data_IF_379002641429
#
_entry.id   IF_379002641429
#
_cell.length_a   1.000
_cell.length_b   1.000
_cell.length_c   1.000
_cell.angle_alpha   90.00
_cell.angle_beta   90.00
_cell.angle_gamma   90.00
#
_symmetry.space_group_name_H-M   'P 1'
#
loop_
_entity.id
_entity.type
_entity.pdbx_description
1 polymer ?
#
# COMPACT_ATOMS: atom_id res chain seq x y z
N UNK A 1 41.55 53.39 4.49
CA UNK A 1 42.08 52.08 3.34
C UNK A 1 41.37 50.74 4.32
N UNK A 2 40.27 50.99 3.61
CA UNK A 2 39.65 49.73 3.71
C UNK A 2 40.42 48.46 3.06
N UNK A 3 40.49 47.05 3.45
CA UNK A 3 40.83 45.95 2.41
C UNK A 3 40.07 44.59 3.47
N UNK A 4 38.66 44.33 3.17
CA UNK A 4 37.70 43.32 3.49
C UNK A 4 37.98 42.19 2.72
N UNK A 5 38.33 40.66 2.32
CA UNK A 5 38.06 40.27 0.90
C UNK A 5 36.94 39.07 1.63
N UNK A 6 35.99 39.51 0.50
CA UNK A 6 34.76 39.08 0.46
C UNK A 6 34.77 37.45 0.33
N UNK A 7 34.37 37.02 1.23
CA UNK A 7 33.40 35.67 1.89
C UNK A 7 32.00 35.56 1.05
N UNK A 8 32.36 35.13 -0.50
CA UNK A 8 30.97 34.70 -0.91
C UNK A 8 30.12 33.19 -0.22
N UNK A 9 28.86 33.69 0.36
CA UNK A 9 28.20 32.57 1.13
C UNK A 9 27.22 31.86 0.13
N UNK A 10 27.34 30.88 -0.65
CA UNK A 10 26.62 30.79 -1.45
C UNK A 10 25.83 29.84 -0.37
N UNK A 11 23.92 30.90 -0.44
CA UNK A 11 23.23 29.95 0.30
C UNK A 11 22.78 29.10 -0.62
N UNK A 12 23.19 27.35 0.36
CA UNK A 12 22.58 26.42 -0.22
C UNK A 12 20.94 26.59 -0.14
N UNK A 13 20.44 26.73 -1.15
CA UNK A 13 19.01 26.72 -1.00
C UNK A 13 18.30 24.90 -1.28
N UNK A 14 17.85 24.67 -0.70
CA UNK A 14 17.12 23.76 0.60
C UNK A 14 16.44 22.90 -1.33
N UNK A 15 17.01 21.53 -1.21
CA UNK A 15 16.30 21.16 -2.85
C UNK A 15 14.89 21.09 -2.83
N UNK A 16 14.08 22.13 -3.12
CA UNK A 16 12.56 22.09 -3.77
C UNK A 16 13.00 20.63 -4.98
N UNK A 17 11.76 19.89 -4.41
CA UNK A 17 11.79 18.88 -5.60
C UNK A 17 10.92 19.27 -6.56
N UNK A 18 11.56 19.62 -7.60
CA UNK A 18 10.88 20.50 -8.72
C UNK A 18 9.77 18.97 -9.69
N UNK A 19 8.65 18.92 -9.07
CA UNK A 19 7.93 18.53 -9.88
C UNK A 19 7.62 18.79 -11.31
N UNK A 20 7.38 18.25 -12.31
CA UNK A 20 7.33 18.94 -13.22
C UNK A 20 5.92 19.47 -13.83
N UNK A 21 5.58 20.69 -14.33
CA UNK A 21 4.07 20.95 -14.20
C UNK A 21 3.13 20.23 -14.99
N UNK A 22 3.56 19.15 -15.57
CA UNK A 22 2.69 18.84 -17.03
C UNK A 22 2.10 16.64 -16.35
N UNK A 23 2.73 16.51 -15.23
CA UNK A 23 1.49 15.29 -14.92
C UNK A 23 0.33 15.35 -14.70
N UNK A 24 -0.17 14.19 -15.69
CA UNK A 24 -1.36 14.23 -15.54
C UNK A 24 -2.19 13.51 -14.10
N UNK A 25 -2.97 13.98 -12.96
CA UNK A 25 -3.23 14.05 -12.21
C UNK A 25 -4.00 12.14 -12.01
N UNK A 26 -3.76 11.41 -11.54
CA UNK A 26 -4.08 9.62 -11.56
C UNK A 26 -4.66 9.47 -10.17
N UNK A 27 -5.50 8.33 -10.81
CA UNK A 27 -6.38 7.96 -9.31
C UNK A 27 -6.03 8.48 -8.00
N UNK A 28 -5.43 7.49 -8.01
CA UNK A 28 -4.47 7.06 -6.70
C UNK A 28 -2.79 7.36 -6.70
N UNK A 29 -2.28 7.76 -5.47
CA UNK A 29 -0.64 8.13 -5.01
C UNK A 29 -0.42 6.68 -4.13
N UNK A 30 0.78 6.21 -4.28
CA UNK A 30 1.35 5.44 -3.52
C UNK A 30 2.84 5.19 -3.21
N UNK A 31 2.81 5.25 -2.05
CA UNK A 31 4.53 5.79 -1.61
C UNK A 31 5.01 3.99 -1.51
N UNK A 32 6.33 3.90 -1.54
CA UNK A 32 6.87 3.19 -1.00
C UNK A 32 8.65 3.79 -0.53
N UNK A 33 8.93 3.36 0.18
CA UNK A 33 10.35 3.88 1.23
C UNK A 33 11.18 3.14 1.66
N UNK A 34 12.18 3.54 1.19
CA UNK A 34 13.34 2.65 1.55
C UNK A 34 14.40 3.45 2.12
N UNK A 35 15.46 3.11 2.89
CA UNK A 35 16.93 3.48 3.70
C UNK A 35 17.92 3.07 3.37
N UNK A 36 18.10 2.34 2.72
CA UNK A 36 19.20 1.39 1.90
C UNK A 36 19.89 2.12 1.44
N UNK A 37 21.57 1.73 1.26
CA UNK A 37 21.93 2.67 0.28
C UNK A 37 21.91 2.66 -1.39
N UNK A 38 21.27 0.88 -1.63
CA UNK A 38 21.13 0.58 -2.86
C UNK A 38 19.81 0.14 -2.45
N UNK A 39 19.01 -0.66 -4.07
CA UNK A 39 17.48 -1.02 -3.66
C UNK A 39 18.26 -2.38 -3.65
N UNK A 40 16.74 -2.99 -3.16
CA UNK A 40 17.20 -4.71 -3.46
C UNK A 40 16.75 -4.88 -4.62
N UNK A 41 17.30 -6.47 -4.80
CA UNK A 41 17.08 -7.00 -6.32
C UNK A 41 16.19 -7.19 -6.82
N UNK A 42 14.89 -7.28 -5.92
CA UNK A 42 13.49 -7.70 -6.89
C UNK A 42 12.93 -6.18 -7.43
N UNK A 43 13.56 -5.11 -6.77
CA UNK A 43 13.11 -3.80 -7.13
C UNK A 43 12.56 -3.82 -8.38
N UNK A 44 13.50 -3.95 -9.97
CA UNK A 44 13.14 -4.25 -11.12
C UNK A 44 11.71 -4.94 -11.15
N UNK A 45 10.91 -6.30 -10.44
CA UNK A 45 9.80 -6.67 -10.64
C UNK A 45 8.88 -5.99 -10.55
N UNK A 46 9.13 -4.50 -9.08
CA UNK A 46 8.34 -4.00 -8.86
C UNK A 46 7.93 -3.07 -9.56
N UNK A 47 8.78 -2.40 -10.32
CA UNK A 47 8.58 -1.05 -10.77
C UNK A 47 8.01 -1.53 -12.45
N UNK A 48 8.13 -2.87 -12.76
CA UNK A 48 7.07 -3.22 -14.04
C UNK A 48 6.10 -3.30 -13.03
N UNK A 49 5.57 -3.61 -12.29
CA UNK A 49 4.32 -4.28 -11.65
C UNK A 49 3.44 -3.14 -11.37
N UNK A 50 4.36 -1.80 -11.08
CA UNK A 50 4.13 -0.41 -11.26
C UNK A 50 3.34 0.45 -12.49
N UNK A 51 4.73 -0.21 -13.29
CA UNK A 51 4.23 0.33 -14.53
C UNK A 51 3.16 0.13 -15.37
N UNK A 52 2.93 -1.18 -15.02
CA UNK A 52 1.10 -1.81 -15.66
C UNK A 52 0.32 -1.01 -15.41
N UNK A 53 0.31 -0.63 -13.72
CA UNK A 53 -0.93 -0.10 -12.94
C UNK A 53 -0.94 1.38 -13.32
N UNK A 54 -1.42 2.21 -14.67
CA UNK A 54 -1.33 3.28 -15.10
C UNK A 54 -2.78 4.63 -13.73
N UNK A 55 -3.31 3.57 -13.39
CA UNK A 55 -4.45 4.63 -12.23
C UNK A 55 -3.36 5.18 -11.22
N UNK A 56 -2.38 4.65 -11.00
CA UNK A 56 -1.67 4.87 -9.72
C UNK A 56 -0.42 5.60 -9.96
N UNK A 57 -0.13 6.55 -9.28
CA UNK A 57 1.41 7.00 -9.63
C UNK A 57 1.74 6.57 -8.67
N UNK A 58 2.94 5.79 -8.67
CA UNK A 58 3.84 5.41 -7.53
C UNK A 58 5.09 6.02 -6.97
N UNK A 59 5.35 6.77 -6.07
CA UNK A 59 5.94 7.40 -5.15
C UNK A 59 7.62 6.47 -4.78
N UNK A 60 8.43 6.45 -4.97
CA UNK A 60 10.04 5.61 -4.41
C UNK A 60 10.91 6.59 -3.91
N UNK A 61 10.47 6.65 -2.58
CA UNK A 61 11.11 7.33 -1.39
C UNK A 61 12.42 6.48 -1.16
N UNK A 62 14.00 7.22 -1.92
CA UNK A 62 15.05 6.34 -1.51
C UNK A 62 15.99 6.83 -2.51
N UNK A 63 17.11 5.48 -2.38
CA UNK A 63 18.18 6.10 -3.55
C UNK A 63 17.81 6.03 -4.85
N UNK A 64 18.24 7.08 -5.58
CA UNK A 64 17.55 7.24 -7.47
C UNK A 64 17.78 5.95 -7.56
N UNK A 65 16.39 5.78 -8.21
CA UNK A 65 16.32 4.70 -9.66
C UNK A 65 17.15 3.79 -10.49
N UNK A 66 16.98 2.82 -11.09
CA UNK A 66 17.85 2.59 -11.90
C UNK A 66 17.46 3.37 -13.35
N UNK A 67 18.84 4.19 -14.06
CA UNK A 67 18.61 4.69 -15.54
C UNK A 67 17.31 4.22 -16.48
N UNK A 68 16.23 4.82 -16.60
CA UNK A 68 15.08 4.49 -17.19
C UNK A 68 14.28 3.53 -16.35
N UNK A 69 14.09 4.02 -15.24
CA UNK A 69 13.29 3.24 -14.86
C UNK A 69 11.78 4.07 -14.33
N UNK A 70 12.04 5.17 -14.78
CA UNK A 70 11.20 6.93 -14.46
C UNK A 70 10.25 6.69 -16.04
N UNK A 71 9.64 5.83 -15.51
CA UNK A 71 8.68 5.67 -16.81
C UNK A 71 7.00 5.73 -16.51
N UNK A 72 6.62 6.99 -17.21
CA UNK A 72 5.01 7.34 -16.69
C UNK A 72 3.91 7.67 -15.51
N UNK A 73 4.25 7.34 -14.71
CA UNK A 73 3.56 7.07 -13.59
C UNK A 73 4.67 6.54 -12.16
N UNK A 74 5.73 6.35 -12.84
CA UNK A 74 6.97 5.55 -11.77
C UNK A 74 7.85 6.91 -11.24
N UNK A 75 7.44 7.28 -9.69
CA UNK A 75 8.33 8.94 -9.57
C UNK A 75 9.33 8.43 -8.61
N UNK A 76 10.82 8.80 -8.59
CA UNK A 76 11.44 8.63 -7.50
C UNK A 76 11.79 10.19 -6.59
N UNK A 77 12.12 9.93 -5.60
CA UNK A 77 12.09 10.98 -4.97
C UNK A 77 13.30 10.74 -4.21
N UNK A 78 14.36 11.43 -4.26
CA UNK A 78 15.52 11.32 -3.28
C UNK A 78 15.75 11.78 -1.58
N UNK A 79 15.50 10.54 -1.44
CA UNK A 79 15.38 9.59 0.17
C UNK A 79 16.71 8.99 0.71
N UNK A 80 17.96 9.64 0.14
CA UNK A 80 19.14 9.24 -0.30
C UNK A 80 19.66 9.15 1.58
N UNK A 81 19.98 8.64 2.80
CA UNK A 81 20.03 8.70 3.56
C UNK A 81 19.24 9.26 4.77
N UNK A 82 18.34 9.12 4.59
CA UNK A 82 16.53 9.57 5.19
C UNK A 82 16.78 11.11 5.52
N UNK A 83 17.04 12.45 4.68
CA UNK A 83 17.51 13.53 4.76
C UNK A 83 15.92 13.81 4.89
N UNK A 84 15.37 13.64 3.21
CA UNK A 84 14.35 14.09 3.21
C UNK A 84 13.11 14.00 3.99
N UNK A 85 13.22 12.75 4.46
CA UNK A 85 12.08 12.01 5.42
C UNK A 85 12.31 12.80 6.61
N UNK A 86 13.33 12.90 7.14
CA UNK A 86 13.40 13.56 8.53
C UNK A 86 12.96 15.33 8.65
N UNK A 87 13.35 15.88 6.99
CA UNK A 87 12.59 17.34 7.17
C UNK A 87 11.60 17.36 7.03
N UNK A 88 10.83 16.19 6.48
CA UNK A 88 9.17 15.85 6.31
C UNK A 88 8.60 15.96 7.76
N UNK A 89 9.11 14.63 8.57
CA UNK A 89 9.15 14.28 9.73
C UNK A 89 8.87 15.53 10.48
N UNK A 90 9.96 16.45 10.64
CA UNK A 90 10.40 17.37 11.85
C UNK A 90 8.90 18.85 11.24
N UNK A 91 8.75 18.92 10.10
CA UNK A 91 8.03 19.87 9.74
C UNK A 91 6.51 19.66 9.84
N UNK A 92 5.81 18.03 9.24
CA UNK A 92 4.77 17.76 9.43
C UNK A 92 3.92 17.33 10.69
N UNK A 93 4.78 16.30 11.54
CA UNK A 93 4.63 15.75 12.52
C UNK A 93 5.17 16.40 13.69
N UNK A 94 6.26 17.39 13.61
CA UNK A 94 6.59 18.29 15.35
C UNK A 94 7.61 16.95 16.16
N UNK A 95 8.17 15.76 14.87
CA UNK A 95 9.05 14.72 15.92
C UNK A 95 10.02 14.62 15.41
N UNK A 96 10.91 14.10 16.44
CA UNK A 96 12.46 14.08 16.11
C UNK A 96 12.67 12.77 16.67
N UNK A 97 13.08 11.80 15.02
CA UNK A 97 13.09 10.28 14.86
C UNK A 97 14.04 9.96 14.75
N UNK A 98 15.08 8.44 15.52
CA UNK A 98 16.14 8.18 14.67
C UNK A 98 15.77 6.94 13.65
N UNK A 99 15.61 7.48 12.21
CA UNK A 99 15.14 6.21 11.22
C UNK A 99 16.50 5.39 11.43
N UNK A 100 15.24 3.93 11.30
CA UNK A 100 16.41 3.16 10.75
C UNK A 100 15.27 2.32 10.32
N UNK A 101 15.78 0.50 9.45
CA UNK A 101 14.91 0.34 8.61
C UNK A 101 13.73 -0.30 8.55
N UNK A 102 13.63 -0.79 9.93
CA UNK A 102 12.39 -1.10 11.10
C UNK A 102 11.65 -0.19 11.36
N UNK A 103 12.60 1.13 11.89
CA UNK A 103 11.05 2.11 12.28
C UNK A 103 10.59 2.57 11.05
N UNK A 104 10.61 2.64 9.99
CA UNK A 104 10.07 3.13 8.67
C UNK A 104 8.44 2.91 8.98
N UNK A 105 8.70 1.42 8.96
CA UNK A 105 7.06 0.37 9.16
C UNK A 105 6.30 1.40 9.81
N UNK A 106 6.69 2.04 11.32
CA UNK A 106 5.75 2.60 12.24
C UNK A 106 5.32 4.41 11.49
N UNK A 107 5.87 4.40 10.22
CA UNK A 107 5.41 5.95 9.95
C UNK A 107 4.90 5.55 8.72
N UNK A 108 4.64 4.45 8.47
CA UNK A 108 3.51 4.19 6.68
C UNK A 108 2.49 4.84 7.14
N UNK A 109 1.39 5.25 8.52
CA UNK A 109 0.22 5.33 8.35
C UNK A 109 0.57 6.84 8.02
N UNK A 110 1.80 7.72 7.68
CA UNK A 110 1.91 8.67 7.70
C UNK A 110 2.35 9.60 6.78
N UNK A 111 2.77 8.37 5.32
CA UNK A 111 3.52 9.00 4.88
C UNK A 111 2.69 9.92 3.85
N UNK A 112 1.49 9.86 3.89
CA UNK A 112 0.41 10.95 3.16
C UNK A 112 1.01 11.87 3.67
N UNK A 113 0.42 12.13 5.01
CA UNK A 113 0.49 13.33 5.86
C UNK A 113 2.03 14.20 5.76
N UNK A 114 3.11 13.16 5.12
CA UNK A 114 4.38 13.41 4.95
C UNK A 114 4.66 14.26 3.91
N UNK A 115 3.69 14.10 2.83
CA UNK A 115 4.04 14.60 1.51
C UNK A 115 2.76 15.58 1.37
N UNK A 116 1.51 15.98 1.55
CA UNK A 116 0.48 17.12 1.82
C UNK A 116 0.86 17.00 0.02
N UNK A 117 1.62 17.66 -0.55
CA UNK A 117 1.74 18.14 -1.95
C UNK A 117 1.35 17.07 -2.88
N UNK A 118 1.81 15.95 -2.84
CA UNK A 118 1.69 14.73 -3.59
C UNK A 118 0.39 14.16 -3.25
N UNK A 119 -0.26 14.40 -2.21
CA UNK A 119 -1.77 13.71 -1.52
C UNK A 119 -2.72 14.22 -2.18
N UNK A 120 -2.48 15.23 -2.26
CA UNK A 120 -3.59 16.71 -2.64
C UNK A 120 -3.69 16.14 -4.21
N UNK A 121 -2.87 15.44 -5.38
CA UNK A 121 -3.16 15.21 -7.05
C UNK A 121 -3.55 14.07 -6.99
N UNK A 122 -4.23 13.28 -5.99
CA UNK A 122 -4.78 11.94 -6.12
C UNK A 122 -6.22 12.01 -4.78
N UNK A 123 -7.03 11.31 -5.79
CA UNK A 123 -8.48 11.18 -4.85
C UNK A 123 -8.14 10.08 -3.71
N UNK A 124 -7.38 8.99 -4.40
CA UNK A 124 -6.79 8.25 -3.55
C UNK A 124 -5.26 8.31 -3.10
N UNK A 125 -4.78 6.96 -1.66
CA UNK A 125 -3.70 7.82 -1.54
C UNK A 125 -3.14 6.35 -0.93
N UNK A 126 -1.92 6.09 -0.10
CA UNK A 126 -1.66 5.45 0.66
C UNK A 126 -0.26 4.52 0.72
N UNK A 127 -0.04 3.74 0.68
CA UNK A 127 1.79 3.17 1.02
C UNK A 127 1.69 1.83 0.93
N UNK A 128 2.76 0.96 0.38
CA UNK A 128 3.14 -0.47 0.46
C UNK A 128 4.03 -0.90 0.51
N UNK A 129 4.39 -1.81 1.10
CA UNK A 129 5.91 -2.68 0.94
C UNK A 129 6.55 -3.07 -0.47
N UNK A 130 7.67 -2.73 0.01
CA UNK A 130 8.85 -2.56 -1.16
C UNK A 130 8.81 -4.18 -1.88
N UNK A 131 8.64 -5.13 -1.36
CA UNK A 131 8.41 -6.34 -1.90
C UNK A 131 7.02 -6.72 -2.26
N UNK A 132 6.41 -5.76 -2.49
CA UNK A 132 4.62 -6.11 -3.25
C UNK A 132 5.01 -6.21 -4.74
N UNK A 133 4.39 -6.79 -5.48
CA UNK A 133 4.29 -6.87 -6.73
C UNK A 133 2.70 -6.75 -7.11
N UNK A 134 2.12 -5.74 -7.69
CA UNK A 134 0.83 -5.55 -7.80
C UNK A 134 -0.01 -6.85 -8.96
N UNK A 135 -1.46 -7.01 -8.83
CA UNK A 135 -2.33 -7.64 -9.75
C UNK A 135 -2.74 -6.58 -10.52
N UNK A 136 -4.16 -6.63 -10.91
CA UNK A 136 -5.18 -5.73 -11.41
C UNK A 136 -5.36 -4.42 -10.50
N UNK A 137 -4.03 -3.91 -10.21
CA UNK A 137 -4.84 -3.09 -8.76
C UNK A 137 -5.79 -1.54 -9.99
N UNK A 138 -5.20 -1.39 -11.01
CA UNK A 138 -5.93 -0.64 -11.85
C UNK A 138 -7.29 -1.08 -11.89
N UNK A 139 -7.82 -1.88 -12.34
CA UNK A 139 -9.18 -2.42 -11.99
C UNK A 139 -9.78 -2.65 -10.45
N UNK A 140 -9.11 -2.39 -9.63
CA UNK A 140 -9.37 -2.33 -8.14
C UNK A 140 -9.90 -0.82 -7.71
N UNK A 141 -9.21 0.32 -8.07
CA UNK A 141 -9.05 1.40 -8.44
C UNK A 141 -10.01 1.58 -8.96
N UNK A 142 -10.88 1.35 -10.03
CA UNK A 142 -11.80 1.07 -10.61
C UNK A 142 -12.97 1.13 -10.38
N UNK A 143 -13.49 0.30 -9.62
CA UNK A 143 -14.24 -0.13 -8.79
C UNK A 143 -14.92 0.65 -7.73
N UNK A 144 -13.94 1.47 -6.94
CA UNK A 144 -14.14 2.11 -5.89
C UNK A 144 -15.57 3.53 -5.85
N UNK A 145 -16.43 3.86 -5.44
CA UNK A 145 -17.13 4.63 -5.43
C UNK A 145 -17.46 5.55 -4.88
N UNK A 146 -17.87 6.74 -4.58
CA UNK A 146 -17.55 7.60 -4.04
C UNK A 146 -17.88 7.52 -2.04
N UNK A 147 -19.10 6.77 -1.53
CA UNK A 147 -18.79 6.19 -0.51
C UNK A 147 -17.68 5.52 -0.01
N UNK A 148 -17.11 4.85 -0.72
CA UNK A 148 -15.47 4.07 -0.20
C UNK A 148 -14.78 4.92 0.54
N UNK A 149 -13.78 4.58 1.29
CA UNK A 149 -12.86 5.34 2.42
C UNK A 149 -11.65 4.74 2.45
N UNK A 150 -11.89 3.40 2.18
CA UNK A 150 -10.37 2.74 2.15
C UNK A 150 -10.35 1.11 1.50
N UNK A 151 -9.39 1.23 0.77
CA UNK A 151 -9.42 -0.10 -0.13
C UNK A 151 -8.64 -1.24 0.86
N UNK A 152 -8.75 -2.30 0.67
CA UNK A 152 -8.24 -3.24 1.64
C UNK A 152 -7.58 -4.64 1.38
N UNK A 153 -6.86 -5.50 1.46
CA UNK A 153 -6.72 -6.95 0.82
C UNK A 153 -7.81 -7.76 1.42
N UNK A 154 -8.36 -8.40 0.87
CA UNK A 154 -9.91 -9.45 1.28
C UNK A 154 -9.54 -10.26 1.64
N UNK A 155 -8.37 -11.00 2.01
CA UNK A 155 -8.24 -12.31 2.53
C UNK A 155 -8.04 -11.86 4.22
N UNK A 156 -7.56 -10.95 4.69
CA UNK A 156 -8.25 -9.92 6.18
C UNK A 156 -8.78 -9.01 5.93
N UNK A 157 -9.79 -8.87 5.58
CA UNK A 157 -10.92 -8.16 6.03
C UNK A 157 -12.24 -9.20 6.43
N UNK A 158 -12.88 -9.14 7.21
CA UNK A 158 -13.13 -7.60 8.01
C UNK A 158 -11.66 -6.97 8.96
N UNK A 159 -10.84 -8.11 9.57
CA UNK A 159 -10.01 -7.63 10.31
C UNK A 159 -8.63 -8.73 10.27
N UNK A 160 -7.78 -8.09 9.82
CA UNK A 160 -7.18 -6.78 9.88
C UNK A 160 -7.04 -5.70 8.87
N UNK A 161 -7.65 -4.43 9.12
CA UNK A 161 -7.66 -3.76 8.11
C UNK A 161 -6.90 -2.85 7.61
N UNK A 162 -5.65 -2.97 8.45
CA UNK A 162 -3.95 -2.27 8.13
C UNK A 162 -3.37 -3.72 8.53
N UNK A 163 -2.54 -4.06 7.83
CA UNK A 163 -1.41 -5.37 7.67
C UNK A 163 -0.11 -4.81 7.01
N UNK A 164 -0.05 -3.82 7.10
CA UNK A 164 1.69 -2.92 6.60
C UNK A 164 1.90 -3.24 4.80
N UNK A 165 1.47 -4.16 4.41
CA UNK A 165 1.60 -4.57 2.72
C UNK A 165 1.21 -3.42 1.63
N UNK A 166 -0.28 -3.26 1.82
CA UNK A 166 -0.35 -2.40 1.07
C UNK A 166 -2.05 -1.54 1.75
N UNK A 167 -1.95 -0.49 1.57
CA UNK A 167 -2.92 0.58 2.12
C UNK A 167 -3.14 1.43 1.03
N UNK A 168 -4.84 1.80 0.98
CA UNK A 168 -5.01 2.93 -0.17
C UNK A 168 -6.83 3.64 0.47
N UNK A 169 -6.33 4.57 0.51
CA UNK A 169 -7.59 5.60 1.26
C UNK A 169 -7.91 6.57 0.77
N UNK A 170 -8.63 6.98 0.77
CA UNK A 170 -9.06 8.57 0.17
C UNK A 170 -8.56 9.60 0.66
N UNK A 171 -8.60 10.55 -0.20
CA UNK A 171 -7.47 11.73 0.14
C UNK A 171 -8.14 12.61 0.91
N UNK A 172 -8.72 12.85 2.54
CA UNK A 172 -9.69 13.35 2.81
C UNK A 172 -8.80 13.56 4.27
N UNK A 173 -9.04 14.99 4.38
CA UNK A 173 -8.31 15.06 5.79
C UNK A 173 -8.51 13.64 7.34
N UNK A 174 -9.75 13.68 7.14
CA UNK A 174 -10.42 12.44 8.12
C UNK A 174 -9.07 10.90 8.26
N UNK A 175 -8.82 10.57 6.98
CA UNK A 175 -8.00 9.46 6.60
C UNK A 175 -6.71 9.77 6.47
N UNK A 176 -5.88 10.94 6.04
CA UNK A 176 -4.50 11.21 6.03
C UNK A 176 -4.36 11.44 7.42
N UNK A 177 -4.94 11.70 8.90
CA UNK A 177 -4.63 12.21 9.60
C UNK A 177 -5.07 11.11 10.95
N UNK A 178 -5.76 9.79 10.48
CA UNK A 178 -6.70 9.17 11.21
C UNK A 178 -5.55 7.91 12.50
N UNK A 179 -4.32 8.16 12.33
CA UNK A 179 -3.11 7.72 12.63
C UNK A 179 -3.34 8.62 13.80
N UNK A 180 -3.52 10.28 13.79
CA UNK A 180 -3.43 11.01 15.36
C UNK A 180 -4.02 10.04 16.63
N UNK A 181 -4.96 9.52 16.15
CA UNK A 181 -6.46 8.65 17.12
C UNK A 181 -5.58 8.09 18.00
N UNK A 182 -4.17 7.39 17.60
CA UNK A 182 -3.77 6.52 18.49
C UNK A 182 -2.72 7.15 19.75
N UNK A 183 -3.52 6.87 20.63
CA UNK A 183 -2.92 7.65 22.72
C UNK A 183 -1.49 7.33 22.10
N UNK A 184 -0.97 8.89 22.48
CA UNK A 184 0.77 8.61 22.62
C UNK A 184 1.36 8.24 21.43
N UNK A 185 0.75 8.71 19.92
CA UNK A 185 1.45 8.16 18.80
C UNK A 185 3.00 8.83 18.52
N UNK A 186 3.22 10.17 19.34
CA UNK A 186 3.97 10.86 19.40
C UNK A 186 5.45 10.11 19.93
N UNK A 187 5.43 9.68 21.14
CA UNK A 187 5.89 8.74 22.05
C UNK A 187 6.04 7.67 21.25
N UNK A 188 5.31 6.73 20.42
CA UNK A 188 5.37 5.62 19.68
C UNK A 188 6.52 5.77 18.50
N UNK A 189 6.56 6.87 18.10
CA UNK A 189 7.05 7.39 16.68
C UNK A 189 8.58 7.54 17.18
N UNK A 190 8.62 8.46 18.28
CA UNK A 190 9.62 9.01 18.90
C UNK A 190 10.61 7.68 19.30
N UNK A 191 10.20 6.68 20.31
CA UNK A 191 10.97 5.46 19.93
C UNK A 191 11.46 4.75 19.23
N UNK A 192 13.11 4.54 19.35
CA UNK A 192 13.79 3.98 18.51
C UNK A 192 13.73 2.55 18.03
N UNK A 193 12.61 1.83 19.02
CA UNK A 193 12.49 0.41 18.13
C UNK A 193 11.21 0.42 17.42
N UNK A 194 11.11 -0.59 16.35
CA UNK A 194 9.92 -0.83 15.71
C UNK A 194 8.51 -0.87 17.14
N UNK A 195 7.93 -1.03 16.78
CA UNK A 195 6.63 -0.72 17.41
C UNK A 195 5.76 -1.06 16.86
N UNK A 196 5.62 -1.71 15.60
CA UNK A 196 4.93 -1.84 14.42
C UNK A 196 3.29 -0.99 14.55
N UNK A 197 3.26 -0.31 14.48
CA UNK A 197 2.32 1.06 14.54
C UNK A 197 1.50 0.39 13.32
N UNK A 198 1.75 0.47 12.44
CA UNK A 198 1.52 0.06 10.82
C UNK A 198 0.85 -1.18 11.16
N UNK A 199 0.71 -2.12 11.51
CA UNK A 199 0.47 -3.37 11.78
C UNK A 199 -0.48 -4.56 13.02
N UNK A 200 -1.18 -5.30 13.01
CA UNK A 200 -2.50 -6.01 14.00
C UNK A 200 -1.75 -6.15 14.95
N UNK A 201 -0.50 -6.59 14.56
CA UNK A 201 0.29 -7.54 15.92
C UNK A 201 1.29 -6.75 16.79
N UNK A 202 1.54 -5.47 16.07
CA UNK A 202 2.48 -4.17 16.84
C UNK A 202 1.74 -3.91 18.15
N UNK A 203 2.46 -2.76 18.93
CA UNK A 203 1.54 -2.09 20.35
C UNK A 203 0.05 -1.82 19.76
N UNK A 204 -0.72 -1.73 20.65
CA UNK A 204 -2.26 -1.71 20.73
C UNK A 204 -2.50 -0.06 21.70
N UNK A 205 -3.48 0.53 21.05
CA UNK A 205 -4.17 0.41 20.06
C UNK A 205 -2.98 1.02 18.69
N UNK A 206 -2.93 0.40 17.71
CA UNK A 206 -2.05 0.12 16.50
C UNK A 206 -2.84 1.12 15.05
N UNK A 207 -2.68 1.21 14.02
CA UNK A 207 -3.56 1.72 13.06
C UNK A 207 -4.49 1.05 12.55
N UNK A 208 -4.17 0.09 12.75
CA UNK A 208 -4.99 -1.40 12.54
C UNK A 208 -6.80 -1.13 13.19
N UNK A 209 -6.44 -0.76 14.79
CA UNK A 209 -7.14 -0.67 15.92
C UNK A 209 -8.01 0.27 15.83
N UNK A 210 -7.57 1.46 15.38
CA UNK A 210 -8.37 2.90 14.83
C UNK A 210 -9.19 2.84 13.81
N UNK A 211 -8.65 2.11 12.51
CA UNK A 211 -9.04 2.22 11.39
C UNK A 211 -10.50 0.77 11.74
N UNK A 212 -10.39 -0.35 12.55
CA UNK A 212 -11.27 -0.87 13.27
C UNK A 212 -12.03 -0.39 14.04
N UNK A 213 -12.32 0.50 14.52
CA UNK A 213 -12.51 0.94 15.58
C UNK A 213 -13.87 2.44 14.38
N UNK A 214 -12.82 3.03 13.91
CA UNK A 214 -13.82 3.94 12.78
C UNK A 214 -14.72 3.34 12.27
N UNK A 215 -14.56 1.75 11.20
CA UNK A 215 -15.36 0.77 10.74
C UNK A 215 -16.51 0.65 11.60
N UNK A 216 -16.42 0.27 12.93
CA UNK A 216 -17.35 -0.01 13.86
C UNK A 216 -18.34 0.84 14.03
N UNK A 217 -17.87 2.15 14.25
CA UNK A 217 -18.23 3.22 14.63
C UNK A 217 -19.09 4.06 13.55
N UNK A 218 -19.26 2.86 11.95
CA UNK A 218 -19.80 3.72 11.07
C UNK A 218 -18.87 5.10 10.33
N UNK A 219 -17.92 5.01 11.11
CA UNK A 219 -17.13 6.79 10.42
C UNK A 219 -15.89 6.22 9.35
N UNK A 220 -16.02 4.73 8.96
CA UNK A 220 -14.97 4.54 7.92
C UNK A 220 -15.88 3.75 7.24
N UNK A 221 -15.97 3.21 5.59
CA UNK A 221 -16.20 2.26 4.83
C UNK A 221 -15.38 2.55 4.12
N UNK A 222 -14.80 0.36 4.02
CA UNK A 222 -13.79 -0.19 4.05
C UNK A 222 -14.24 -0.84 2.68
N UNK A 223 -13.96 -1.18 1.50
CA UNK A 223 -13.86 -1.78 0.39
C UNK A 223 -12.85 -2.93 0.48
N UNK A 224 -12.96 -4.26 0.33
CA UNK A 224 -12.50 -5.31 0.38
C UNK A 224 -11.88 -5.60 -1.00
N UNK A 225 -11.09 -5.83 -1.43
CA UNK A 225 -10.69 -6.52 -3.25
C UNK A 225 -11.26 -6.99 -3.58
N UNK A 226 -11.20 -7.42 -5.19
CA UNK A 226 -12.35 -8.60 -5.71
C UNK A 226 -11.58 -9.26 -6.60
N UNK A 227 -10.09 -8.81 -6.60
CA UNK A 227 -9.42 -9.76 -7.13
C UNK A 227 -7.80 -9.83 -6.55
N UNK A 228 -7.07 -10.97 -6.99
CA UNK A 228 -5.87 -11.20 -6.84
C UNK A 228 -5.11 -9.46 -6.77
N UNK A 229 -4.49 -8.82 -5.64
CA UNK A 229 -3.63 -7.73 -5.28
C UNK A 229 -2.40 -7.29 -5.23
N UNK A 230 -2.11 -8.13 -4.40
CA UNK A 230 -0.84 -8.22 -3.34
C UNK A 230 -0.69 -9.79 -3.53
N UNK A 231 1.17 -9.68 -4.09
CA UNK A 231 2.02 -10.87 -3.22
C UNK A 231 3.29 -10.27 -2.85
N UNK A 232 3.73 -10.85 -1.56
CA UNK A 232 5.07 -10.64 -0.90
C UNK A 232 6.36 -11.45 -1.69
N UNK A 233 6.83 -11.04 -2.58
CA UNK A 233 7.70 -11.08 -3.73
C UNK A 233 8.63 -12.08 -2.77
N UNK A 234 9.12 -11.52 -1.61
CA UNK A 234 10.29 -12.33 -0.83
C UNK A 234 9.46 -13.72 -0.85
N UNK A 235 8.42 -14.32 -0.49
CA UNK A 235 8.07 -14.94 -0.12
C UNK A 235 7.76 -15.90 -1.75
N UNK A 236 7.84 -15.37 -3.00
CA UNK A 236 7.42 -15.90 -3.88
C UNK A 236 9.58 -16.59 -4.89
N UNK A 237 10.32 -16.02 -3.87
CA UNK A 237 11.75 -15.92 -4.21
C UNK A 237 12.33 -17.21 -3.03
N UNK A 238 12.09 -18.05 -2.54
CA UNK A 238 12.47 -18.68 -1.55
C UNK A 238 13.26 -19.68 -1.60
N UNK A 239 14.34 -19.72 -2.06
CA UNK A 239 15.98 -20.58 -2.81
C UNK A 239 16.62 -20.34 -3.70
N UNK A 240 17.71 -21.21 -4.09
CA UNK A 240 18.63 -20.33 -4.93
C UNK A 240 18.64 -19.88 -6.05
N UNK A 241 17.38 -19.56 -6.69
CA UNK A 241 17.01 -18.74 -7.84
C UNK A 241 17.02 -17.32 -7.88
N UNK A 242 18.25 -16.82 -7.14
CA UNK A 242 18.83 -15.21 -7.39
C UNK A 242 18.75 -14.65 -8.71
N UNK A 243 19.40 -16.04 -9.59
CA UNK A 243 19.76 -15.21 -10.84
C UNK A 243 18.05 -15.12 -11.41
N UNK A 244 17.12 -15.76 -11.28
CA UNK A 244 15.94 -15.18 -12.11
C UNK A 244 15.15 -14.15 -11.20
N UNK A 245 15.71 -13.03 -10.46
CA UNK A 245 15.01 -12.30 -9.99
C UNK A 245 15.45 -10.77 -10.76
N UNK A 246 16.58 -11.00 -11.91
CA UNK A 246 16.72 -10.42 -12.84
C UNK A 246 16.21 -10.46 -14.45
N UNK A 247 15.60 -11.30 -14.12
CA UNK A 247 14.22 -11.93 -15.30
C UNK A 247 13.10 -11.59 -15.09
N UNK A 248 12.78 -10.48 -15.94
CA UNK A 248 11.22 -9.72 -15.96
C UNK A 248 10.00 -10.90 -16.29
N UNK A 249 10.28 -12.22 -16.38
CA UNK A 249 9.45 -13.22 -16.49
C UNK A 249 9.80 -14.25 -15.21
N UNK A 250 8.52 -14.65 -14.01
CA UNK A 250 8.39 -15.02 -13.57
C UNK A 250 7.24 -16.24 -13.93
N UNK A 251 7.87 -17.47 -13.49
CA UNK A 251 6.65 -18.73 -13.32
C UNK A 251 6.91 -19.50 -12.50
N UNK A 252 6.04 -19.71 -11.29
CA UNK A 252 6.32 -20.65 -10.05
C UNK A 252 5.08 -21.15 -10.45
N UNK A 253 5.26 -22.51 -10.15
CA UNK A 253 4.22 -23.61 -10.28
C UNK A 253 4.09 -24.03 -8.86
N UNK A 254 2.50 -24.16 -8.40
CA UNK A 254 2.24 -24.84 -6.99
C UNK A 254 2.83 -24.34 -5.62
N UNK A 255 2.47 -23.08 -5.29
CA UNK A 255 2.77 -22.11 -4.47
C UNK A 255 1.88 -22.36 -3.29
N UNK A 256 2.03 -23.22 -2.31
CA UNK A 256 1.00 -23.14 -1.75
C UNK A 256 -0.01 -21.84 -1.17
N UNK A 257 -1.37 -22.40 -1.24
CA UNK A 257 -2.16 -21.19 -0.75
C UNK A 257 -2.46 -20.91 0.68
N UNK A 258 -3.23 -22.44 1.00
CA UNK A 258 -3.85 -22.82 2.46
C UNK A 258 -3.52 -23.96 2.67
N UNK A 259 -3.83 -24.22 4.15
CA UNK A 259 -3.40 -25.96 4.92
C UNK A 259 -4.37 -26.82 4.21
N UNK A 260 -5.32 -26.52 3.03
CA UNK A 260 -6.08 -27.76 2.64
C UNK A 260 -5.66 -27.89 0.95
N UNK A 261 -4.72 -27.75 1.15
CA UNK A 261 -3.79 -28.19 -0.05
C UNK A 261 -4.27 -27.01 -1.83
N UNK A 262 -4.92 -26.27 -1.37
CA UNK A 262 -4.67 -25.21 -2.35
C UNK A 262 -3.46 -24.54 -2.98
N UNK A 263 -3.11 -24.73 -4.56
CA UNK A 263 -1.67 -24.16 -4.96
C UNK A 263 -2.46 -22.81 -5.89
N UNK A 264 -1.60 -22.20 -6.03
CA UNK A 264 -1.01 -21.51 -7.38
C UNK A 264 -0.03 -21.29 -8.04
N UNK A 265 0.10 -21.17 -9.44
CA UNK A 265 0.56 -20.67 -10.27
C UNK A 265 0.76 -19.35 -10.04
N UNK A 266 2.11 -18.52 -10.12
CA UNK A 266 2.08 -16.72 -10.48
C UNK A 266 2.52 -16.92 -11.63
N UNK A 267 2.47 -15.77 -12.51
CA UNK A 267 3.12 -15.74 -13.56
C UNK A 267 3.22 -14.06 -13.66
N UNK A 268 4.35 -13.46 -14.30
CA UNK A 268 4.34 -12.32 -14.27
C UNK A 268 4.43 -11.67 -15.91
N UNK A 269 3.28 -11.49 -16.28
CA UNK A 269 2.90 -11.24 -18.31
C UNK A 269 2.67 -9.36 -18.27
N UNK A 270 3.40 -9.30 -18.98
CA UNK A 270 3.55 -7.91 -19.10
C UNK A 270 3.30 -6.71 -18.15
N UNK A 271 4.05 -7.21 -17.11
CA UNK A 271 4.19 -6.06 -16.05
C UNK A 271 2.93 -6.58 -14.51
N UNK A 272 2.05 -6.73 -15.39
CA UNK A 272 1.38 -7.79 -14.09
C UNK A 272 1.18 -9.20 -13.71
N UNK A 273 0.52 -9.25 -12.60
CA UNK A 273 0.57 -10.69 -11.47
C UNK A 273 -0.58 -11.51 -12.11
N UNK A 274 -0.53 -12.49 -12.45
CA UNK A 274 -0.84 -13.60 -13.37
C UNK A 274 -0.91 -14.31 -12.29
N UNK A 275 -2.42 -14.59 -11.73
CA UNK A 275 -2.49 -15.72 -10.97
C UNK A 275 -3.19 -16.83 -11.27
N UNK A 276 -2.92 -17.70 -11.27
CA UNK A 276 -3.84 -19.33 -11.99
C UNK A 276 -3.59 -20.00 -10.62
N UNK A 277 -5.17 -20.27 -9.78
CA UNK A 277 -5.10 -21.17 -9.11
C UNK A 277 -5.99 -22.34 -9.49
N UNK A 278 -4.88 -23.14 -8.45
CA UNK A 278 -5.24 -25.35 -8.24
C UNK A 278 -5.81 -25.61 -7.04
N UNK A 279 -6.46 -26.65 -7.19
CA UNK A 279 -6.92 -27.50 -5.78
C UNK A 279 -8.25 -26.48 -5.38
N UNK A 280 -9.05 -27.09 -4.33
CA UNK A 280 -10.75 -26.38 -3.81
C UNK A 280 -10.62 -25.09 -3.66
N UNK A 281 -11.84 -24.87 -4.26
CA UNK A 281 -12.05 -23.23 -4.33
C UNK A 281 -12.57 -22.75 -2.33
N UNK A 282 -11.95 -22.11 -2.01
CA UNK A 282 -12.36 -21.53 -0.27
C UNK A 282 -12.94 -20.21 -0.44
N UNK A 283 -14.30 -20.05 0.05
CA UNK A 283 -15.12 -18.52 -0.19
C UNK A 283 -14.14 -17.79 0.63
N UNK A 284 -14.43 -16.69 0.94
CA UNK A 284 -13.95 -15.44 2.27
C UNK A 284 -15.41 -15.72 3.29
N UNK A 285 -16.44 -16.52 2.87
CA UNK A 285 -17.50 -16.98 3.74
C UNK A 285 -17.22 -18.37 4.63
N UNK A 286 -16.16 -19.66 3.80
CA UNK A 286 -15.92 -20.45 4.35
C UNK A 286 -14.86 -20.61 5.37
N UNK A 287 -15.28 -20.64 6.89
CA UNK A 287 -15.06 -20.58 8.23
C UNK A 287 -13.27 -20.91 8.08
N UNK A 288 -12.63 -21.52 7.23
CA UNK A 288 -11.35 -21.91 7.32
C UNK A 288 -10.35 -21.17 6.16
N UNK A 289 -10.41 -19.96 6.15
CA UNK A 289 -9.00 -19.11 5.40
C UNK A 289 -8.98 -18.18 6.66
N UNK A 290 -7.81 -18.98 7.57
CA UNK A 290 -7.01 -19.05 8.33
C UNK A 290 -5.58 -18.89 7.52
N UNK A 291 -5.43 -17.33 7.64
CA UNK A 291 -3.67 -17.33 7.55
C UNK A 291 -2.58 -18.17 7.48
N UNK A 292 -2.79 -17.92 5.97
CA UNK A 292 -1.60 -17.83 4.97
C UNK A 292 -1.36 -16.24 4.21
N UNK A 293 -0.33 -15.91 5.48
CA UNK A 293 -0.03 -13.98 5.18
C UNK A 293 0.14 -13.93 3.31
N UNK A 294 0.05 -12.50 3.12
CA UNK A 294 0.38 -11.77 2.42
C UNK A 294 -0.17 -12.07 1.17
N UNK A 295 -1.61 -12.74 0.73
CA UNK A 295 -1.79 -12.93 -0.84
C UNK A 295 -3.55 -13.09 -0.34
N UNK A 296 -3.97 -11.76 -1.13
CA UNK A 296 -4.83 -11.72 -1.79
C UNK A 296 -5.70 -12.61 -2.83
N UNK A 297 -5.40 -13.88 -2.81
CA UNK A 297 -5.62 -14.60 -3.73
C UNK A 297 -7.20 -15.46 -3.33
N UNK A 298 -7.86 -14.92 -2.71
CA UNK A 298 -9.21 -15.32 -1.94
C UNK A 298 -10.01 -15.04 -2.70
N UNK A 299 -10.23 -14.45 -4.04
CA UNK A 299 -11.34 -14.98 -4.58
C UNK A 299 -11.28 -15.60 -6.29
N UNK A 300 -11.63 -16.55 -5.72
CA UNK A 300 -11.90 -17.91 -7.32
C UNK A 300 -13.14 -17.38 -7.92
N UNK A 301 -12.84 -17.36 -9.45
CA UNK A 301 -14.72 -17.07 -9.71
C UNK A 301 -15.48 -17.70 -9.53
N UNK A 302 -15.78 -18.83 -8.68
CA UNK A 302 -16.64 -19.40 -8.09
C UNK A 302 -17.23 -18.53 -6.65
N UNK A 303 -16.46 -17.81 -6.14
CA UNK A 303 -16.28 -17.09 -5.36
C UNK A 303 -16.97 -15.73 -5.90
N UNK A 304 -16.52 -15.02 -6.21
CA UNK A 304 -17.41 -14.11 -7.47
C UNK A 304 -18.60 -13.85 -8.09
N UNK A 305 -19.10 -15.19 -8.13
CA UNK A 305 -20.17 -15.94 -8.29
C UNK A 305 -21.46 -15.95 -7.52
N UNK A 306 -21.08 -16.40 -6.40
CA UNK A 306 -21.77 -16.67 -5.22
C UNK A 306 -22.02 -14.94 -4.83
N UNK A 307 -20.91 -14.69 -4.26
CA UNK A 307 -21.34 -13.10 -4.08
C UNK A 307 -22.70 -12.23 -4.82
N UNK A 308 -22.10 -12.15 -5.91
CA UNK A 308 -23.48 -11.46 -6.65
C UNK A 308 -24.75 -11.88 -6.54
N UNK A 309 -24.66 -13.14 -6.15
CA UNK A 309 -26.26 -13.76 -6.52
C UNK A 309 -26.94 -13.81 -4.41
N UNK A 310 -25.55 -13.27 -4.00
CA UNK A 310 -26.58 -12.66 -2.30
C UNK A 310 -26.54 -11.37 -2.33
N UNK A 311 -25.81 -10.41 -3.01
CA UNK A 311 -26.00 -9.15 -3.09
C UNK A 311 -27.55 -8.97 -3.71
N UNK A 312 -27.58 -9.44 -5.08
CA UNK A 312 -29.33 -9.46 -5.43
C UNK A 312 -30.40 -9.89 -4.50
N UNK A 313 -30.41 -11.08 -3.98
CA UNK A 313 -30.56 -11.51 -2.36
C UNK A 313 -31.20 -10.61 -1.66
N UNK A 314 -30.00 -10.09 -0.67
CA UNK A 314 -30.33 -8.83 0.26
C UNK A 314 -30.83 -7.39 -0.76
N UNK A 315 -30.63 -7.37 -1.99
CA UNK A 315 -31.26 -5.72 -2.26
C UNK A 315 -33.10 -6.34 -2.64
N UNK A 316 -33.16 -7.51 -3.09
CA UNK A 316 -34.38 -8.12 -3.24
C UNK A 316 -35.58 -8.57 -1.85
N UNK A 317 -34.71 -8.33 -1.09
CA UNK A 317 -35.39 -8.40 0.36
C UNK A 317 -35.75 -7.13 0.84
N UNK A 318 -34.55 -5.81 0.69
CA UNK A 318 -35.20 -4.91 1.01
C UNK A 318 -36.07 -3.70 0.42
N UNK A 319 -36.80 -4.37 -0.43
CA UNK A 319 -37.72 -3.93 -1.55
C UNK A 319 -39.36 -4.32 -1.11
N UNK A 320 -39.82 -4.83 0.00
CA UNK A 320 -40.87 -4.58 0.60
C UNK A 320 -41.90 -3.70 1.24
N UNK A 321 -41.97 -2.76 0.56
CA UNK A 321 -42.56 -1.93 1.32
C UNK A 321 -44.79 -1.64 1.10
N UNK A 322 -45.06 -2.85 1.44
CA UNK A 322 -46.37 -3.02 2.06
C UNK A 322 -47.18 -3.82 2.84
N UNK A 323 -46.78 -2.91 3.43
CA UNK A 323 -48.40 -2.48 5.03
C UNK A 323 -49.42 -1.90 4.09
N UNK A 324 -50.67 -2.78 4.41
CA UNK A 324 -51.71 -1.95 4.31
C UNK A 324 -51.73 -1.25 5.64
N UNK A 325 -52.29 -0.19 5.70
CA UNK A 325 -53.32 0.69 6.82
C UNK A 325 -54.68 -0.33 6.72
N UNK A 326 -54.91 -0.10 8.10
CA UNK A 326 -55.44 -0.04 8.87
C UNK A 326 -55.75 0.62 10.83
#
# INVERSE_FOLDING_TARGET
>A
MLQDPGRSRRRRQGGRAQLSPNRTTTAAGIFHVWLGSAWPPYLNLVLHAAAANRRATFYFVGPPLPPGSAIGNVVSLDGRNGTLLRERIATHLGVSIRLTHRKMCDLKPTWPALFPELARLHEWVGFSDLDVVYGDLDGEIARLQEGDELLVPAGMYPQPLANGNLMLFRSTHKLLHAWERIPGWRTALADPRYRALDEWWGVRPSFSDILYDMTLDGNLVARPTARPLVVDVINLFSGKDRAAQQEVAFSRREVPLDGLGATFNATLARGRLMVERRGPCVCARDAIVSQLGTSSLATCAECTRHGSASERAGMLARADPSSPTE
#
